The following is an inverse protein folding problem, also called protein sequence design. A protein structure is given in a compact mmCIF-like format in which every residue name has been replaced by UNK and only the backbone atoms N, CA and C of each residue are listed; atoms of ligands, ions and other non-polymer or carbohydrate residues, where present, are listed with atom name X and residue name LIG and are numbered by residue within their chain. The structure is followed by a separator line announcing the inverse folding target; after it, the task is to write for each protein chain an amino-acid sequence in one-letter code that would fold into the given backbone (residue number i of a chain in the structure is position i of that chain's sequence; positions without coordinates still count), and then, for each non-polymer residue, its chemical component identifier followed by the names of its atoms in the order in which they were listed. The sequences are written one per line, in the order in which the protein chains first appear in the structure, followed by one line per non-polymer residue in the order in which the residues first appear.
data_IF_551964601226
#
_entry.id   IF_551964601226
#
_cell.length_a   1.000
_cell.length_b   1.000
_cell.length_c   1.000
_cell.angle_alpha   90.00
_cell.angle_beta   90.00
_cell.angle_gamma   90.00
#
_symmetry.space_group_name_H-M   'P 1'
#
loop_
_entity.id
_entity.type
_entity.pdbx_description
1 polymer ?
2 non-polymer ?
3 non-polymer ?
4 non-polymer ?
5 water ?
#
# COMPACT_ATOMS: atom_id res chain seq x y z
N UNK A 7 -6.12 36.29 -18.34
CA UNK A 7 -7.38 35.90 -17.65
C UNK A 7 -7.10 34.87 -16.55
N UNK A 8 -8.00 34.80 -15.58
CA UNK A 8 -7.94 33.79 -14.50
C UNK A 8 -8.02 32.42 -15.16
N UNK A 9 -8.82 32.21 -16.21
CA UNK A 9 -8.95 30.89 -16.85
C UNK A 9 -7.61 30.47 -17.49
N UNK A 10 -6.86 31.39 -18.07
CA UNK A 10 -5.57 31.04 -18.70
C UNK A 10 -4.59 30.56 -17.62
N UNK A 11 -4.45 31.35 -16.56
CA UNK A 11 -3.49 31.02 -15.49
C UNK A 11 -3.92 29.71 -14.85
N UNK A 12 -5.24 29.49 -14.72
CA UNK A 12 -5.79 28.26 -14.10
C UNK A 12 -5.41 27.05 -14.96
N UNK A 13 -5.50 27.20 -16.27
CA UNK A 13 -5.28 26.10 -17.21
C UNK A 13 -3.80 25.75 -17.12
N UNK A 14 -2.94 26.76 -17.12
CA UNK A 14 -1.46 26.48 -17.12
C UNK A 14 -1.07 25.79 -15.82
N UNK A 15 -1.56 26.33 -14.71
CA UNK A 15 -1.26 25.76 -13.37
C UNK A 15 -1.76 24.32 -13.27
N UNK A 16 -2.99 24.07 -13.73
CA UNK A 16 -3.55 22.71 -13.68
C UNK A 16 -2.72 21.77 -14.56
N UNK A 17 -2.32 22.27 -15.73
CA UNK A 17 -1.47 21.43 -16.60
C UNK A 17 -0.15 21.03 -15.92
N UNK A 18 0.46 21.94 -15.20
CA UNK A 18 1.70 21.64 -14.44
C UNK A 18 1.44 20.63 -13.34
N UNK A 19 0.36 20.84 -12.59
CA UNK A 19 0.02 19.95 -11.46
C UNK A 19 -0.33 18.54 -11.95
N UNK A 20 -1.17 18.47 -12.98
CA UNK A 20 -1.76 17.21 -13.47
C UNK A 20 -0.80 16.41 -14.33
N UNK A 21 -0.23 17.05 -15.33
CA UNK A 21 0.47 16.33 -16.42
C UNK A 21 2.00 16.40 -16.29
N UNK A 22 2.53 17.50 -15.77
CA UNK A 22 3.99 17.59 -15.57
C UNK A 22 4.41 16.86 -14.32
N UNK A 23 3.77 17.11 -13.18
CA UNK A 23 4.08 16.50 -11.88
C UNK A 23 3.31 15.24 -11.57
N UNK A 24 2.18 15.02 -12.23
CA UNK A 24 1.32 13.83 -11.98
C UNK A 24 0.88 13.76 -10.51
N UNK A 25 0.65 14.93 -9.91
CA UNK A 25 0.45 14.96 -8.43
C UNK A 25 -0.76 14.14 -8.01
N UNK A 26 -1.90 14.28 -8.72
CA UNK A 26 -3.10 13.55 -8.29
C UNK A 26 -2.93 12.04 -8.45
N UNK A 27 -2.36 11.61 -9.60
CA UNK A 27 -2.14 10.17 -9.80
C UNK A 27 -1.18 9.63 -8.72
N UNK A 28 -0.12 10.38 -8.41
CA UNK A 28 0.82 9.94 -7.35
C UNK A 28 0.16 9.89 -5.98
N UNK A 29 -0.68 10.87 -5.69
CA UNK A 29 -1.39 10.88 -4.39
C UNK A 29 -2.35 9.69 -4.28
N UNK A 30 -3.01 9.35 -5.36
CA UNK A 30 -3.97 8.23 -5.29
C UNK A 30 -3.19 6.94 -5.07
N UNK A 31 -2.08 6.82 -5.80
CA UNK A 31 -1.27 5.59 -5.63
C UNK A 31 -0.75 5.50 -4.20
N UNK A 32 -0.25 6.60 -3.67
CA UNK A 32 0.24 6.65 -2.27
C UNK A 32 -0.85 6.15 -1.32
N UNK A 33 -2.05 6.76 -1.43
CA UNK A 33 -3.19 6.36 -0.61
C UNK A 33 -3.40 4.86 -0.66
N UNK A 34 -3.52 4.30 -1.87
CA UNK A 34 -3.85 2.87 -1.97
C UNK A 34 -2.70 2.00 -1.42
N UNK A 35 -1.45 2.36 -1.71
CA UNK A 35 -0.33 1.59 -1.12
C UNK A 35 -0.43 1.60 0.41
N UNK A 36 -0.88 2.72 1.00
CA UNK A 36 -0.95 2.88 2.48
C UNK A 36 -2.21 2.22 3.07
N UNK A 37 -3.15 1.82 2.23
CA UNK A 37 -4.46 1.28 2.69
C UNK A 37 -4.75 0.02 1.91
N UNK A 38 -3.95 -1.04 2.13
CA UNK A 38 -4.05 -2.23 1.32
C UNK A 38 -5.39 -2.95 1.44
N UNK A 39 -6.21 -2.65 2.46
CA UNK A 39 -7.55 -3.27 2.54
C UNK A 39 -8.29 -3.06 1.20
N UNK A 40 -8.07 -1.94 0.52
CA UNK A 40 -8.87 -1.58 -0.67
C UNK A 40 -8.39 -2.33 -1.91
N UNK A 41 -7.19 -2.90 -1.89
CA UNK A 41 -6.80 -3.83 -2.97
C UNK A 41 -7.21 -5.26 -2.61
N UNK A 42 -7.22 -5.56 -1.32
CA UNK A 42 -7.49 -6.92 -0.84
C UNK A 42 -8.99 -7.21 -0.99
N UNK A 43 -9.84 -6.20 -0.87
CA UNK A 43 -11.30 -6.38 -0.83
C UNK A 43 -11.94 -5.44 -1.85
N UNK A 44 -12.54 -6.01 -2.87
CA UNK A 44 -13.28 -5.23 -3.88
C UNK A 44 -14.52 -4.56 -3.24
N UNK A 45 -15.18 -5.22 -2.29
CA UNK A 45 -16.32 -4.65 -1.59
C UNK A 45 -15.88 -3.39 -0.83
N UNK A 46 -14.76 -3.44 -0.14
CA UNK A 46 -14.27 -2.24 0.58
C UNK A 46 -13.99 -1.12 -0.42
N UNK A 47 -13.39 -1.45 -1.57
CA UNK A 47 -13.04 -0.43 -2.62
C UNK A 47 -14.32 0.20 -3.15
N UNK A 48 -15.40 -0.58 -3.31
CA UNK A 48 -16.63 -0.02 -3.88
C UNK A 48 -17.27 0.91 -2.84
N UNK A 49 -17.24 0.55 -1.55
CA UNK A 49 -17.75 1.40 -0.46
C UNK A 49 -16.91 2.70 -0.41
N UNK A 50 -15.59 2.56 -0.61
CA UNK A 50 -14.76 3.77 -0.52
C UNK A 50 -15.11 4.74 -1.65
N UNK A 51 -15.30 4.21 -2.83
CA UNK A 51 -15.64 5.10 -4.00
C UNK A 51 -16.99 5.79 -3.82
N UNK A 52 -17.96 5.08 -3.23
CA UNK A 52 -19.25 5.68 -2.89
C UNK A 52 -19.05 6.83 -1.91
N UNK A 53 -18.27 6.61 -0.84
CA UNK A 53 -18.06 7.65 0.20
C UNK A 53 -17.20 8.80 -0.36
N UNK A 54 -16.23 8.50 -1.24
CA UNK A 54 -15.36 9.50 -1.87
C UNK A 54 -16.22 10.47 -2.69
N UNK A 55 -17.10 9.91 -3.52
CA UNK A 55 -18.00 10.78 -4.33
C UNK A 55 -18.83 11.70 -3.43
N UNK A 56 -19.27 11.20 -2.28
CA UNK A 56 -20.03 12.05 -1.35
C UNK A 56 -19.15 13.16 -0.75
N UNK A 57 -17.89 12.82 -0.40
CA UNK A 57 -16.97 13.83 0.19
C UNK A 57 -16.74 14.93 -0.84
N UNK A 58 -16.55 14.56 -2.11
CA UNK A 58 -16.20 15.55 -3.14
C UNK A 58 -17.37 16.51 -3.41
N UNK A 59 -18.62 16.11 -3.06
CA UNK A 59 -19.81 17.01 -3.22
C UNK A 59 -19.83 18.08 -2.10
N UNK A 60 -19.18 17.88 -0.98
CA UNK A 60 -19.25 18.80 0.17
C UNK A 60 -18.47 20.06 -0.07
N UNK A 61 -19.04 21.28 0.06
CA UNK A 61 -18.25 22.49 -0.08
C UNK A 61 -17.05 22.55 0.88
N UNK A 62 -17.13 21.92 2.04
CA UNK A 62 -16.02 21.93 2.99
C UNK A 62 -14.79 21.23 2.41
N UNK A 63 -14.99 20.41 1.38
CA UNK A 63 -13.89 19.61 0.76
C UNK A 63 -13.37 20.26 -0.52
N UNK A 64 -13.86 21.42 -0.91
CA UNK A 64 -13.65 21.92 -2.28
C UNK A 64 -12.15 22.17 -2.58
N UNK A 65 -11.39 22.55 -1.56
CA UNK A 65 -9.93 22.84 -1.79
C UNK A 65 -9.02 21.71 -1.37
N UNK A 66 -9.57 20.56 -1.09
CA UNK A 66 -8.74 19.42 -0.65
C UNK A 66 -8.25 18.59 -1.83
N UNK A 67 -7.09 17.94 -1.58
CA UNK A 67 -6.41 17.11 -2.60
C UNK A 67 -7.09 15.77 -2.70
N UNK A 68 -6.74 14.97 -3.70
CA UNK A 68 -7.29 13.62 -3.80
C UNK A 68 -6.85 12.78 -2.59
N UNK A 69 -5.60 12.99 -2.11
CA UNK A 69 -5.18 12.24 -0.92
C UNK A 69 -6.05 12.55 0.28
N UNK A 70 -6.23 13.84 0.49
CA UNK A 70 -6.97 14.29 1.71
C UNK A 70 -8.45 13.83 1.63
N UNK A 71 -9.00 13.78 0.44
CA UNK A 71 -10.44 13.38 0.31
C UNK A 71 -10.58 11.86 0.35
N UNK A 72 -9.62 11.10 -0.20
CA UNK A 72 -9.61 9.63 0.01
C UNK A 72 -9.44 9.34 1.49
N UNK A 73 -8.57 10.03 2.23
CA UNK A 73 -8.42 9.78 3.67
C UNK A 73 -9.76 10.08 4.36
N UNK A 74 -10.38 11.19 4.02
CA UNK A 74 -11.65 11.58 4.68
C UNK A 74 -12.71 10.50 4.39
N UNK A 75 -12.77 9.99 3.18
CA UNK A 75 -13.72 8.91 2.81
C UNK A 75 -13.46 7.65 3.64
N UNK A 76 -12.19 7.26 3.74
CA UNK A 76 -11.77 6.12 4.56
C UNK A 76 -12.20 6.30 6.01
N UNK A 77 -11.96 7.48 6.56
CA UNK A 77 -12.27 7.73 7.98
C UNK A 77 -13.80 7.67 8.16
N UNK A 78 -14.54 8.14 7.18
CA UNK A 78 -16.01 8.04 7.27
C UNK A 78 -16.43 6.56 7.30
N UNK A 79 -15.87 5.71 6.48
CA UNK A 79 -16.27 4.27 6.51
C UNK A 79 -15.94 3.68 7.87
N UNK A 80 -14.84 4.05 8.47
CA UNK A 80 -14.44 3.54 9.79
C UNK A 80 -15.33 4.10 10.89
N UNK A 81 -15.94 5.26 10.69
CA UNK A 81 -16.74 5.93 11.74
C UNK A 81 -18.17 5.40 11.73
N UNK A 82 -18.64 4.74 10.67
CA UNK A 82 -20.04 4.24 10.61
C UNK A 82 -20.30 3.30 11.80
N UNK B 6 -7.76 -5.59 -8.90
CA UNK B 6 -8.06 -4.59 -7.84
C UNK B 6 -6.76 -3.95 -7.30
N UNK B 7 -5.94 -3.47 -8.17
CA UNK B 7 -4.57 -3.06 -7.83
C UNK B 7 -4.57 -1.57 -7.44
N UNK B 8 -3.45 -1.11 -6.88
CA UNK B 8 -3.29 0.33 -6.59
C UNK B 8 -3.37 1.11 -7.91
N UNK B 9 -2.73 0.60 -8.98
CA UNK B 9 -2.79 1.25 -10.31
C UNK B 9 -4.25 1.41 -10.80
N UNK B 10 -5.05 0.36 -10.73
CA UNK B 10 -6.46 0.36 -11.23
C UNK B 10 -7.24 1.32 -10.36
N UNK B 11 -7.03 1.26 -9.05
CA UNK B 11 -7.79 2.13 -8.12
C UNK B 11 -7.36 3.61 -8.25
N UNK B 12 -6.05 3.86 -8.45
CA UNK B 12 -5.55 5.23 -8.76
C UNK B 12 -6.27 5.73 -10.01
N UNK B 13 -6.36 4.91 -11.07
CA UNK B 13 -6.99 5.34 -12.35
C UNK B 13 -8.46 5.67 -12.09
N UNK B 14 -9.17 4.81 -11.37
CA UNK B 14 -10.60 5.06 -11.15
C UNK B 14 -10.74 6.34 -10.30
N UNK B 15 -10.02 6.44 -9.19
CA UNK B 15 -10.22 7.55 -8.24
C UNK B 15 -9.78 8.87 -8.88
N UNK B 16 -8.64 8.85 -9.60
CA UNK B 16 -8.13 10.08 -10.22
C UNK B 16 -9.11 10.54 -11.30
N UNK B 17 -9.73 9.62 -12.03
CA UNK B 17 -10.71 10.02 -13.08
C UNK B 17 -11.94 10.66 -12.42
N UNK B 18 -12.39 10.13 -11.29
CA UNK B 18 -13.50 10.78 -10.54
C UNK B 18 -13.07 12.19 -10.14
N UNK B 19 -11.88 12.35 -9.53
CA UNK B 19 -11.48 13.63 -8.96
C UNK B 19 -11.27 14.65 -10.10
N UNK B 20 -10.53 14.23 -11.14
CA UNK B 20 -9.99 15.11 -12.16
C UNK B 20 -10.85 15.19 -13.42
N UNK B 21 -11.47 14.12 -13.84
CA UNK B 21 -12.20 14.09 -15.12
C UNK B 21 -13.72 14.30 -14.89
N UNK B 22 -14.27 13.83 -13.77
CA UNK B 22 -15.73 13.94 -13.48
C UNK B 22 -15.99 15.24 -12.69
N UNK B 23 -15.37 15.35 -11.52
CA UNK B 23 -15.52 16.52 -10.64
C UNK B 23 -14.75 17.74 -11.14
N UNK B 24 -13.61 17.49 -11.77
CA UNK B 24 -12.68 18.55 -12.24
C UNK B 24 -12.23 19.44 -11.07
N UNK B 25 -11.89 18.80 -9.95
CA UNK B 25 -11.53 19.56 -8.73
C UNK B 25 -10.28 20.43 -8.96
N UNK B 26 -9.25 19.91 -9.62
CA UNK B 26 -7.99 20.69 -9.79
C UNK B 26 -8.28 22.01 -10.54
N UNK B 27 -8.97 21.92 -11.67
CA UNK B 27 -9.26 23.13 -12.43
C UNK B 27 -10.14 24.10 -11.62
N UNK B 28 -11.07 23.56 -10.87
CA UNK B 28 -11.96 24.42 -10.07
C UNK B 28 -11.13 25.16 -9.02
N UNK B 29 -10.20 24.44 -8.39
CA UNK B 29 -9.35 25.00 -7.31
C UNK B 29 -8.43 26.07 -7.89
N UNK B 30 -7.79 25.80 -9.02
CA UNK B 30 -6.90 26.77 -9.66
C UNK B 30 -7.68 28.03 -10.00
N UNK B 31 -8.87 27.89 -10.58
CA UNK B 31 -9.68 29.09 -10.92
C UNK B 31 -9.98 29.86 -9.63
N UNK B 32 -10.36 29.18 -8.54
CA UNK B 32 -10.62 29.86 -7.25
C UNK B 32 -9.41 30.69 -6.83
N UNK B 33 -8.24 30.08 -6.88
CA UNK B 33 -7.01 30.76 -6.44
C UNK B 33 -6.82 32.03 -7.26
N UNK B 34 -6.93 31.96 -8.59
CA UNK B 34 -6.63 33.13 -9.46
C UNK B 34 -7.72 34.20 -9.31
N UNK B 35 -8.96 33.78 -9.08
CA UNK B 35 -10.05 34.78 -8.84
C UNK B 35 -9.76 35.55 -7.55
N UNK B 36 -9.17 34.89 -6.55
CA UNK B 36 -8.85 35.47 -5.22
C UNK B 36 -7.56 36.32 -5.31
N UNK B 37 -6.75 36.12 -6.36
CA UNK B 37 -5.42 36.77 -6.48
C UNK B 37 -5.24 37.37 -7.87
N UNK B 38 -6.02 38.41 -8.22
CA UNK B 38 -6.03 38.95 -9.58
C UNK B 38 -4.74 39.70 -9.97
N UNK B 39 -3.89 40.01 -9.00
CA UNK B 39 -2.53 40.56 -9.33
C UNK B 39 -1.79 39.69 -10.36
N UNK B 40 -1.97 38.38 -10.30
CA UNK B 40 -1.31 37.45 -11.22
C UNK B 40 -1.82 37.56 -12.65
N UNK B 41 -2.97 38.17 -12.88
CA UNK B 41 -3.46 38.47 -14.25
C UNK B 41 -3.02 39.87 -14.67
N UNK B 42 -2.63 40.75 -13.72
CA UNK B 42 -2.19 42.13 -14.02
C UNK B 42 -0.70 42.19 -14.37
N UNK B 43 0.12 41.26 -13.86
CA UNK B 43 1.57 41.33 -14.05
C UNK B 43 2.02 39.97 -14.60
N UNK B 44 2.46 39.94 -15.85
CA UNK B 44 3.16 38.75 -16.38
C UNK B 44 4.40 38.40 -15.52
N UNK B 45 5.15 39.39 -15.07
CA UNK B 45 6.34 39.11 -14.23
C UNK B 45 5.91 38.41 -12.94
N UNK B 46 4.81 38.85 -12.32
CA UNK B 46 4.42 38.22 -11.03
C UNK B 46 3.98 36.77 -11.27
N UNK B 47 3.29 36.53 -12.38
CA UNK B 47 2.82 35.16 -12.69
C UNK B 47 4.00 34.24 -12.94
N UNK B 48 5.06 34.78 -13.57
CA UNK B 48 6.27 33.98 -13.86
C UNK B 48 6.87 33.62 -12.50
N UNK B 49 6.99 34.57 -11.60
CA UNK B 49 7.53 34.33 -10.26
C UNK B 49 6.67 33.30 -9.55
N UNK B 50 5.34 33.41 -9.62
CA UNK B 50 4.49 32.43 -8.96
C UNK B 50 4.69 31.03 -9.53
N UNK B 51 4.73 30.89 -10.86
CA UNK B 51 4.92 29.57 -11.49
C UNK B 51 6.29 28.99 -11.08
N UNK B 52 7.36 29.78 -10.99
CA UNK B 52 8.67 29.27 -10.49
C UNK B 52 8.50 28.76 -9.05
N UNK B 53 7.83 29.54 -8.17
CA UNK B 53 7.72 29.11 -6.76
C UNK B 53 6.82 27.86 -6.70
N UNK B 54 5.77 27.82 -7.53
CA UNK B 54 4.86 26.67 -7.58
C UNK B 54 5.57 25.37 -8.00
N UNK B 55 6.41 25.49 -9.02
CA UNK B 55 7.18 24.33 -9.50
C UNK B 55 8.17 23.89 -8.39
N UNK B 56 8.70 24.83 -7.63
CA UNK B 56 9.56 24.40 -6.50
C UNK B 56 8.73 23.71 -5.41
N UNK B 57 7.56 24.25 -5.08
CA UNK B 57 6.73 23.64 -4.03
C UNK B 57 6.42 22.20 -4.44
N UNK B 58 6.10 21.99 -5.69
CA UNK B 58 5.66 20.65 -6.11
C UNK B 58 6.80 19.64 -6.09
N UNK B 59 8.04 20.08 -5.97
CA UNK B 59 9.21 19.15 -5.88
C UNK B 59 9.38 18.66 -4.45
N UNK B 60 8.79 19.34 -3.47
CA UNK B 60 9.04 19.05 -2.06
C UNK B 60 8.26 17.84 -1.60
N UNK B 61 8.91 16.83 -0.98
CA UNK B 61 8.12 15.73 -0.45
C UNK B 61 7.12 16.22 0.61
N UNK B 62 7.40 17.28 1.36
CA UNK B 62 6.46 17.83 2.37
C UNK B 62 5.16 18.32 1.74
N UNK B 63 5.16 18.63 0.46
CA UNK B 63 4.01 19.14 -0.29
C UNK B 63 3.35 18.02 -1.08
N UNK B 64 3.76 16.79 -0.99
CA UNK B 64 3.38 15.80 -2.01
C UNK B 64 1.86 15.54 -1.94
N UNK B 65 1.28 15.62 -0.75
CA UNK B 65 -0.18 15.27 -0.63
C UNK B 65 -1.10 16.49 -0.62
N UNK B 66 -0.61 17.65 -0.97
CA UNK B 66 -1.38 18.90 -0.96
C UNK B 66 -2.04 19.15 -2.29
N UNK B 67 -3.17 19.87 -2.21
CA UNK B 67 -3.96 20.18 -3.41
C UNK B 67 -3.32 21.26 -4.27
N UNK B 68 -3.81 21.45 -5.50
CA UNK B 68 -3.34 22.61 -6.31
C UNK B 68 -3.67 23.91 -5.56
N UNK B 69 -4.84 24.00 -4.89
CA UNK B 69 -5.15 25.26 -4.21
C UNK B 69 -4.07 25.52 -3.16
N UNK B 70 -3.80 24.51 -2.35
CA UNK B 70 -2.87 24.64 -1.19
C UNK B 70 -1.44 24.94 -1.71
N UNK B 71 -1.07 24.35 -2.84
CA UNK B 71 0.30 24.59 -3.35
C UNK B 71 0.43 25.92 -4.08
N UNK B 72 -0.57 26.37 -4.80
CA UNK B 72 -0.59 27.75 -5.33
C UNK B 72 -0.48 28.75 -4.17
N UNK B 73 -1.29 28.50 -3.13
CA UNK B 73 -1.32 29.45 -2.00
C UNK B 73 0.06 29.46 -1.31
N UNK B 74 0.65 28.28 -1.11
CA UNK B 74 2.03 28.19 -0.57
C UNK B 74 3.03 28.97 -1.45
N UNK B 75 2.92 28.85 -2.75
CA UNK B 75 3.81 29.56 -3.68
C UNK B 75 3.63 31.07 -3.52
N UNK B 76 2.37 31.49 -3.40
CA UNK B 76 2.06 32.91 -3.22
C UNK B 76 2.70 33.38 -1.91
N UNK B 77 2.49 32.65 -0.84
CA UNK B 77 3.01 33.06 0.48
C UNK B 77 4.51 33.08 0.51
N UNK B 78 5.14 32.14 -0.19
CA UNK B 78 6.61 32.16 -0.27
C UNK B 78 7.06 33.47 -0.99
N UNK B 79 6.38 33.87 -2.05
CA UNK B 79 6.68 35.15 -2.73
C UNK B 79 6.50 36.29 -1.74
N UNK B 80 5.42 36.30 -0.97
CA UNK B 80 5.18 37.43 -0.06
C UNK B 80 6.24 37.48 1.04
N UNK B 81 6.83 36.35 1.44
CA UNK B 81 7.70 36.27 2.62
C UNK B 81 9.13 36.60 2.24
N UNK B 82 9.41 36.85 0.97
CA UNK B 82 10.79 37.21 0.51
C UNK B 82 11.16 38.60 1.04
N UNK C 6 3.42 -9.17 -16.00
CA UNK C 6 4.09 -8.64 -14.80
C UNK C 6 3.02 -8.06 -13.86
N UNK C 7 2.13 -8.89 -13.37
CA UNK C 7 1.04 -8.52 -12.46
C UNK C 7 1.40 -8.90 -11.02
N UNK C 8 0.62 -8.41 -10.07
CA UNK C 8 0.76 -8.77 -8.65
C UNK C 8 0.57 -10.29 -8.50
N UNK C 9 -0.44 -10.84 -9.17
CA UNK C 9 -0.74 -12.29 -9.16
C UNK C 9 0.47 -13.08 -9.67
N UNK C 10 1.03 -12.66 -10.79
CA UNK C 10 2.14 -13.43 -11.39
C UNK C 10 3.35 -13.39 -10.46
N UNK C 11 3.64 -12.23 -9.90
CA UNK C 11 4.78 -12.07 -8.96
C UNK C 11 4.54 -12.81 -7.64
N UNK C 12 3.28 -12.84 -7.19
CA UNK C 12 2.86 -13.59 -5.98
C UNK C 12 3.17 -15.09 -6.19
N UNK C 13 2.84 -15.58 -7.35
CA UNK C 13 3.04 -17.01 -7.65
C UNK C 13 4.53 -17.34 -7.62
N UNK C 14 5.34 -16.53 -8.29
CA UNK C 14 6.81 -16.76 -8.34
C UNK C 14 7.38 -16.74 -6.91
N UNK C 15 7.03 -15.69 -6.18
CA UNK C 15 7.66 -15.46 -4.86
C UNK C 15 7.18 -16.52 -3.86
N UNK C 16 5.90 -16.88 -3.88
CA UNK C 16 5.39 -17.92 -2.96
C UNK C 16 6.04 -19.25 -3.29
N UNK C 17 6.25 -19.51 -4.57
CA UNK C 17 6.87 -20.79 -4.98
C UNK C 17 8.30 -20.82 -4.40
N UNK C 18 9.03 -19.71 -4.51
CA UNK C 18 10.41 -19.66 -3.94
C UNK C 18 10.38 -19.95 -2.45
N UNK C 19 9.46 -19.26 -1.73
CA UNK C 19 9.44 -19.32 -0.27
C UNK C 19 9.04 -20.73 0.18
N UNK C 20 7.93 -21.23 -0.40
CA UNK C 20 7.24 -22.41 0.10
C UNK C 20 7.63 -23.71 -0.61
N UNK C 21 7.98 -23.65 -1.89
CA UNK C 21 8.23 -24.86 -2.70
C UNK C 21 9.75 -25.08 -2.82
N UNK C 22 10.52 -24.05 -2.92
CA UNK C 22 11.99 -24.19 -3.14
C UNK C 22 12.67 -24.17 -1.76
N UNK C 23 12.53 -23.13 -0.94
CA UNK C 23 13.14 -23.03 0.41
C UNK C 23 12.42 -23.88 1.47
N UNK C 24 11.11 -24.07 1.27
CA UNK C 24 10.24 -24.77 2.24
C UNK C 24 10.35 -24.12 3.62
N UNK C 25 10.22 -22.80 3.64
CA UNK C 25 10.47 -22.00 4.86
C UNK C 25 9.42 -22.33 5.93
N UNK C 26 8.15 -22.44 5.53
CA UNK C 26 7.06 -22.66 6.50
C UNK C 26 7.22 -23.97 7.24
N UNK C 27 7.56 -25.05 6.51
CA UNK C 27 7.80 -26.33 7.18
C UNK C 27 9.04 -26.28 8.07
N UNK C 28 10.10 -25.62 7.64
CA UNK C 28 11.30 -25.48 8.49
C UNK C 28 10.95 -24.73 9.78
N UNK C 29 10.16 -23.66 9.65
CA UNK C 29 9.80 -22.87 10.84
C UNK C 29 8.92 -23.66 11.81
N UNK C 30 7.96 -24.41 11.26
CA UNK C 30 7.10 -25.24 12.12
C UNK C 30 7.98 -26.24 12.86
N UNK C 31 8.93 -26.88 12.18
CA UNK C 31 9.76 -27.86 12.88
C UNK C 31 10.58 -27.19 13.99
N UNK C 32 11.12 -26.02 13.71
CA UNK C 32 11.88 -25.24 14.72
C UNK C 32 11.02 -25.04 15.95
N UNK C 33 9.80 -24.61 15.73
CA UNK C 33 8.85 -24.37 16.85
C UNK C 33 8.66 -25.65 17.67
N UNK C 34 8.37 -26.76 17.01
CA UNK C 34 8.10 -28.03 17.74
C UNK C 34 9.36 -28.53 18.44
N UNK C 35 10.52 -28.43 17.81
CA UNK C 35 11.77 -28.88 18.47
C UNK C 35 12.00 -28.06 19.75
N UNK C 36 11.58 -26.81 19.77
CA UNK C 36 11.75 -25.90 20.94
C UNK C 36 10.68 -26.10 22.00
N UNK C 37 9.57 -26.74 21.66
CA UNK C 37 8.39 -26.92 22.55
C UNK C 37 7.94 -28.39 22.54
N UNK C 38 8.78 -29.30 23.09
CA UNK C 38 8.49 -30.73 23.07
C UNK C 38 7.27 -31.17 23.88
N UNK C 39 6.69 -30.31 24.74
CA UNK C 39 5.41 -30.64 25.44
C UNK C 39 4.39 -31.05 24.36
N UNK C 40 4.43 -30.43 23.19
CA UNK C 40 3.38 -30.66 22.17
C UNK C 40 3.55 -32.01 21.48
N UNK C 41 4.71 -32.65 21.61
CA UNK C 41 4.84 -34.05 21.18
C UNK C 41 4.57 -35.02 22.34
N UNK C 42 4.81 -34.63 23.58
CA UNK C 42 4.59 -35.49 24.77
C UNK C 42 3.07 -35.58 25.01
N UNK C 43 2.30 -34.53 24.74
CA UNK C 43 0.87 -34.41 25.10
C UNK C 43 0.02 -34.15 23.86
N UNK C 44 -0.81 -35.11 23.47
CA UNK C 44 -1.79 -34.97 22.36
C UNK C 44 -2.80 -33.88 22.78
N UNK C 45 -3.17 -33.82 24.06
CA UNK C 45 -4.14 -32.79 24.50
C UNK C 45 -3.54 -31.39 24.29
N UNK C 46 -2.29 -31.19 24.71
CA UNK C 46 -1.69 -29.86 24.55
C UNK C 46 -1.63 -29.54 23.05
N UNK C 47 -1.32 -30.50 22.19
CA UNK C 47 -1.26 -30.22 20.73
C UNK C 47 -2.65 -29.87 20.18
N UNK C 48 -3.70 -30.51 20.68
CA UNK C 48 -5.06 -30.18 20.25
C UNK C 48 -5.39 -28.72 20.65
N UNK C 49 -5.05 -28.35 21.88
CA UNK C 49 -5.28 -26.97 22.37
C UNK C 49 -4.48 -25.98 21.52
N UNK C 50 -3.22 -26.35 21.20
CA UNK C 50 -2.39 -25.41 20.43
C UNK C 50 -3.02 -25.21 19.04
N UNK C 51 -3.46 -26.26 18.42
CA UNK C 51 -4.04 -26.17 17.05
C UNK C 51 -5.32 -25.34 17.07
N UNK C 52 -6.12 -25.49 18.11
CA UNK C 52 -7.31 -24.61 18.27
C UNK C 52 -6.91 -23.14 18.36
N UNK C 53 -5.94 -22.84 19.22
CA UNK C 53 -5.47 -21.46 19.44
C UNK C 53 -4.81 -20.90 18.16
N UNK C 54 -4.08 -21.77 17.46
CA UNK C 54 -3.43 -21.36 16.19
C UNK C 54 -4.48 -20.96 15.17
N UNK C 55 -5.52 -21.80 15.07
CA UNK C 55 -6.59 -21.46 14.10
C UNK C 55 -7.31 -20.15 14.49
N UNK C 56 -7.37 -19.87 15.77
CA UNK C 56 -7.94 -18.58 16.23
C UNK C 56 -7.02 -17.43 15.86
N UNK C 57 -5.72 -17.61 16.13
CA UNK C 57 -4.68 -16.59 15.79
C UNK C 57 -4.75 -16.29 14.30
N UNK C 58 -4.88 -17.29 13.47
CA UNK C 58 -4.80 -17.04 12.02
C UNK C 58 -6.05 -16.35 11.49
N UNK C 59 -7.17 -16.35 12.23
CA UNK C 59 -8.39 -15.58 11.85
C UNK C 59 -8.18 -14.10 12.08
N UNK C 60 -7.22 -13.67 12.88
CA UNK C 60 -7.13 -12.27 13.31
C UNK C 60 -6.47 -11.45 12.23
N UNK C 61 -7.02 -10.30 11.82
CA UNK C 61 -6.35 -9.39 10.93
C UNK C 61 -4.93 -9.03 11.38
N UNK C 62 -4.67 -8.90 12.68
CA UNK C 62 -3.32 -8.54 13.17
C UNK C 62 -2.30 -9.62 12.93
N UNK C 63 -2.73 -10.80 12.57
CA UNK C 63 -1.85 -11.94 12.29
C UNK C 63 -1.55 -12.04 10.79
N UNK C 64 -2.14 -11.22 9.94
CA UNK C 64 -2.23 -11.51 8.50
C UNK C 64 -0.80 -11.66 7.91
N UNK C 65 0.11 -10.83 8.37
CA UNK C 65 1.47 -10.83 7.76
C UNK C 65 2.50 -11.56 8.60
N UNK C 66 2.10 -12.31 9.59
CA UNK C 66 3.03 -13.04 10.46
C UNK C 66 3.31 -14.44 9.93
N UNK C 67 4.49 -14.94 10.34
CA UNK C 67 4.97 -16.26 9.92
C UNK C 67 4.33 -17.36 10.68
N UNK C 68 4.54 -18.61 10.23
CA UNK C 68 4.03 -19.76 11.00
C UNK C 68 4.72 -19.82 12.34
N UNK C 69 6.05 -19.50 12.37
CA UNK C 69 6.74 -19.55 13.67
C UNK C 69 6.05 -18.57 14.65
N UNK C 70 5.86 -17.33 14.17
CA UNK C 70 5.29 -16.27 15.03
C UNK C 70 3.87 -16.64 15.50
N UNK C 71 3.11 -17.26 14.64
CA UNK C 71 1.70 -17.50 14.96
C UNK C 71 1.58 -18.74 15.83
N UNK C 72 2.44 -19.76 15.63
CA UNK C 72 2.52 -20.88 16.59
C UNK C 72 2.95 -20.36 17.95
N UNK C 73 3.93 -19.46 17.98
CA UNK C 73 4.39 -18.94 19.28
C UNK C 73 3.27 -18.13 19.92
N UNK C 74 2.57 -17.28 19.17
CA UNK C 74 1.43 -16.51 19.72
C UNK C 74 0.41 -17.49 20.30
N UNK C 75 0.08 -18.55 19.60
CA UNK C 75 -0.89 -19.52 20.10
C UNK C 75 -0.42 -20.12 21.44
N UNK C 76 0.85 -20.52 21.46
CA UNK C 76 1.47 -21.09 22.68
C UNK C 76 1.38 -20.09 23.83
N UNK C 77 1.67 -18.84 23.58
CA UNK C 77 1.66 -17.81 24.66
C UNK C 77 0.21 -17.52 25.10
N UNK C 78 -0.73 -17.58 24.17
CA UNK C 78 -2.13 -17.44 24.54
C UNK C 78 -2.52 -18.55 25.53
N UNK C 79 -2.08 -19.77 25.24
CA UNK C 79 -2.40 -20.89 26.16
C UNK C 79 -1.75 -20.67 27.51
N UNK C 80 -0.52 -20.19 27.52
CA UNK C 80 0.21 -19.97 28.79
C UNK C 80 -0.49 -18.89 29.63
N UNK C 81 -1.06 -17.86 29.01
CA UNK C 81 -1.58 -16.69 29.75
C UNK C 81 -3.00 -16.98 30.25
N UNK C 82 -3.55 -18.18 29.99
CA UNK C 82 -4.79 -18.67 30.65
C UNK C 82 -4.55 -18.89 32.16
N UNK D 7 4.61 -36.89 16.63
CA UNK D 7 6.04 -36.52 16.40
C UNK D 7 6.10 -35.04 15.98
N UNK D 8 7.30 -34.48 16.11
CA UNK D 8 7.61 -33.10 15.71
C UNK D 8 7.35 -32.96 14.21
N UNK D 9 7.77 -33.93 13.40
CA UNK D 9 7.52 -33.96 11.94
C UNK D 9 6.01 -33.92 11.71
N UNK D 10 5.22 -34.72 12.42
CA UNK D 10 3.75 -34.79 12.18
C UNK D 10 3.11 -33.44 12.55
N UNK D 11 3.46 -32.90 13.71
CA UNK D 11 2.85 -31.63 14.15
C UNK D 11 3.23 -30.54 13.14
N UNK D 12 4.46 -30.55 12.65
CA UNK D 12 4.98 -29.56 11.69
C UNK D 12 4.24 -29.68 10.36
N UNK D 13 3.92 -30.87 9.93
CA UNK D 13 3.19 -31.05 8.66
C UNK D 13 1.76 -30.52 8.80
N UNK D 14 1.11 -30.88 9.91
CA UNK D 14 -0.29 -30.49 10.16
C UNK D 14 -0.40 -28.96 10.27
N UNK D 15 0.51 -28.37 11.05
CA UNK D 15 0.53 -26.93 11.25
C UNK D 15 0.74 -26.24 9.90
N UNK D 16 1.74 -26.70 9.13
CA UNK D 16 2.03 -26.11 7.80
C UNK D 16 0.83 -26.24 6.87
N UNK D 17 0.12 -27.37 6.94
CA UNK D 17 -1.03 -27.57 6.05
C UNK D 17 -2.14 -26.55 6.36
N UNK D 18 -2.30 -26.27 7.64
CA UNK D 18 -3.27 -25.26 8.11
C UNK D 18 -2.85 -23.88 7.62
N UNK D 19 -1.59 -23.53 7.80
CA UNK D 19 -1.13 -22.18 7.44
C UNK D 19 -1.18 -21.99 5.92
N UNK D 20 -0.70 -22.99 5.18
CA UNK D 20 -0.52 -22.93 3.75
C UNK D 20 -1.84 -23.05 3.02
N UNK D 21 -2.54 -24.13 3.24
CA UNK D 21 -3.63 -24.57 2.34
C UNK D 21 -4.99 -24.16 2.91
N UNK D 22 -5.15 -24.18 4.24
CA UNK D 22 -6.43 -23.74 4.83
C UNK D 22 -6.57 -22.22 4.85
N UNK D 23 -5.57 -21.53 5.37
CA UNK D 23 -5.61 -20.08 5.55
C UNK D 23 -4.92 -19.32 4.38
N UNK D 24 -4.10 -19.98 3.54
CA UNK D 24 -3.49 -19.35 2.37
C UNK D 24 -2.61 -18.18 2.81
N UNK D 25 -1.99 -18.28 4.00
CA UNK D 25 -1.31 -17.11 4.56
C UNK D 25 -0.21 -16.60 3.63
N UNK D 26 0.66 -17.51 3.11
CA UNK D 26 1.79 -17.05 2.29
C UNK D 26 1.31 -16.44 0.98
N UNK D 27 0.32 -17.07 0.34
CA UNK D 27 -0.17 -16.53 -0.94
C UNK D 27 -0.79 -15.13 -0.72
N UNK D 28 -1.53 -14.97 0.40
CA UNK D 28 -2.18 -13.67 0.71
C UNK D 28 -1.13 -12.58 0.99
N UNK D 29 -0.08 -13.01 1.75
CA UNK D 29 1.03 -12.11 2.08
C UNK D 29 1.78 -11.63 0.84
N UNK D 30 2.10 -12.59 -0.05
CA UNK D 30 2.84 -12.19 -1.25
C UNK D 30 2.00 -11.25 -2.09
N UNK D 31 0.70 -11.55 -2.20
CA UNK D 31 -0.13 -10.71 -3.06
C UNK D 31 -0.20 -9.30 -2.45
N UNK D 32 -0.43 -9.16 -1.12
CA UNK D 32 -0.53 -7.79 -0.57
C UNK D 32 0.80 -7.04 -0.70
N UNK D 33 1.92 -7.75 -0.46
CA UNK D 33 3.24 -7.11 -0.65
C UNK D 33 3.33 -6.49 -2.05
N UNK D 34 3.01 -7.26 -3.07
CA UNK D 34 3.11 -6.75 -4.44
C UNK D 34 2.09 -5.63 -4.66
N UNK D 35 0.85 -5.79 -4.15
CA UNK D 35 -0.13 -4.70 -4.37
C UNK D 35 0.40 -3.41 -3.75
N UNK D 36 1.05 -3.49 -2.60
CA UNK D 36 1.60 -2.38 -1.83
C UNK D 36 2.85 -1.79 -2.46
N UNK D 37 3.47 -2.50 -3.42
CA UNK D 37 4.76 -2.10 -4.05
C UNK D 37 4.67 -2.25 -5.56
N UNK D 38 3.84 -1.41 -6.20
CA UNK D 38 3.56 -1.57 -7.62
C UNK D 38 4.74 -1.26 -8.56
N UNK D 39 5.83 -0.73 -8.01
CA UNK D 39 7.09 -0.58 -8.79
C UNK D 39 7.48 -1.93 -9.38
N UNK D 40 7.20 -3.02 -8.69
CA UNK D 40 7.62 -4.37 -9.14
C UNK D 40 6.72 -4.93 -10.24
N UNK D 41 5.57 -4.33 -10.48
CA UNK D 41 4.79 -4.64 -11.69
C UNK D 41 5.16 -3.66 -12.81
N UNK D 42 5.59 -2.46 -12.48
CA UNK D 42 6.01 -1.48 -13.52
C UNK D 42 7.31 -1.88 -14.22
N UNK D 43 8.23 -2.43 -13.47
CA UNK D 43 9.62 -2.69 -13.92
C UNK D 43 9.95 -4.16 -13.73
N UNK D 44 10.12 -4.88 -14.82
CA UNK D 44 10.58 -6.29 -14.78
C UNK D 44 11.99 -6.33 -14.22
N UNK D 45 12.81 -5.34 -14.55
CA UNK D 45 14.18 -5.30 -14.00
C UNK D 45 14.11 -5.18 -12.49
N UNK D 46 13.26 -4.31 -11.96
CA UNK D 46 13.15 -4.16 -10.49
C UNK D 46 12.67 -5.50 -9.87
N UNK D 47 11.71 -6.16 -10.50
CA UNK D 47 11.19 -7.46 -9.97
C UNK D 47 12.31 -8.51 -9.97
N UNK D 48 13.13 -8.54 -11.00
CA UNK D 48 14.25 -9.51 -11.07
C UNK D 48 15.26 -9.22 -9.96
N UNK D 49 15.55 -7.95 -9.71
CA UNK D 49 16.50 -7.54 -8.66
C UNK D 49 15.89 -7.88 -7.29
N UNK D 50 14.57 -7.74 -7.13
CA UNK D 50 13.92 -8.06 -5.86
C UNK D 50 14.06 -9.56 -5.63
N UNK D 51 13.77 -10.36 -6.64
CA UNK D 51 13.87 -11.84 -6.44
C UNK D 51 15.31 -12.25 -6.08
N UNK D 52 16.31 -11.61 -6.70
CA UNK D 52 17.70 -11.88 -6.34
C UNK D 52 17.90 -11.59 -4.84
N UNK D 53 17.44 -10.43 -4.39
CA UNK D 53 17.74 -10.05 -2.98
C UNK D 53 16.87 -10.87 -2.02
N UNK D 54 15.65 -11.25 -2.44
CA UNK D 54 14.75 -12.11 -1.64
C UNK D 54 15.38 -13.47 -1.36
N UNK D 55 15.94 -14.08 -2.43
CA UNK D 55 16.61 -15.37 -2.26
C UNK D 55 17.81 -15.23 -1.31
N UNK D 56 18.50 -14.11 -1.33
CA UNK D 56 19.63 -13.88 -0.39
C UNK D 56 19.13 -13.75 1.06
N UNK D 57 18.04 -12.99 1.27
CA UNK D 57 17.45 -12.84 2.63
C UNK D 57 17.03 -14.20 3.17
N UNK D 58 16.39 -15.01 2.32
CA UNK D 58 15.86 -16.31 2.80
C UNK D 58 16.98 -17.29 3.20
N UNK D 59 18.22 -17.05 2.74
CA UNK D 59 19.43 -17.82 3.17
C UNK D 59 19.95 -17.33 4.51
N UNK D 60 19.62 -16.17 5.01
CA UNK D 60 20.25 -15.63 6.22
C UNK D 60 19.64 -16.20 7.47
N UNK D 61 20.39 -16.72 8.44
CA UNK D 61 19.78 -17.23 9.68
C UNK D 61 18.99 -16.15 10.42
N UNK D 62 19.34 -14.90 10.27
CA UNK D 62 18.64 -13.79 10.94
C UNK D 62 17.22 -13.65 10.45
N UNK D 63 16.87 -14.28 9.34
CA UNK D 63 15.54 -14.16 8.73
C UNK D 63 14.81 -15.50 8.75
N UNK D 64 15.31 -16.53 9.45
CA UNK D 64 14.80 -17.88 9.24
C UNK D 64 13.32 -18.02 9.70
N UNK D 65 12.93 -17.21 10.67
CA UNK D 65 11.55 -17.31 11.24
C UNK D 65 10.66 -16.22 10.70
N UNK D 66 11.02 -15.47 9.71
CA UNK D 66 10.19 -14.36 9.16
C UNK D 66 9.31 -14.88 8.05
N UNK D 67 8.18 -14.18 7.91
CA UNK D 67 7.15 -14.57 6.93
C UNK D 67 7.54 -14.12 5.55
N UNK D 68 6.81 -14.57 4.54
CA UNK D 68 7.07 -14.08 3.18
C UNK D 68 6.92 -12.58 3.14
N UNK D 69 5.86 -12.01 3.81
CA UNK D 69 5.70 -10.54 3.81
C UNK D 69 6.94 -9.88 4.37
N UNK D 70 7.36 -10.31 5.56
CA UNK D 70 8.50 -9.64 6.23
C UNK D 70 9.81 -9.76 5.42
N UNK D 71 9.96 -10.88 4.75
CA UNK D 71 11.23 -11.11 3.99
C UNK D 71 11.16 -10.40 2.65
N UNK D 72 10.01 -10.32 2.00
CA UNK D 72 9.87 -9.46 0.80
C UNK D 72 10.15 -8.00 1.18
N UNK D 73 9.55 -7.53 2.30
CA UNK D 73 9.82 -6.15 2.78
C UNK D 73 11.33 -6.00 2.96
N UNK D 74 11.96 -6.90 3.71
CA UNK D 74 13.42 -6.79 4.00
C UNK D 74 14.16 -6.69 2.69
N UNK D 75 13.84 -7.53 1.72
CA UNK D 75 14.53 -7.55 0.41
C UNK D 75 14.32 -6.22 -0.31
N UNK D 76 13.12 -5.71 -0.25
CA UNK D 76 12.78 -4.39 -0.84
C UNK D 76 13.63 -3.28 -0.19
N UNK D 77 13.72 -3.28 1.13
CA UNK D 77 14.53 -2.25 1.84
C UNK D 77 16.00 -2.38 1.45
N UNK D 78 16.50 -3.58 1.29
CA UNK D 78 17.90 -3.75 0.88
C UNK D 78 18.10 -3.21 -0.54
N UNK D 79 17.18 -3.51 -1.43
CA UNK D 79 17.31 -3.09 -2.84
C UNK D 79 17.28 -1.56 -2.91
N UNK D 80 16.46 -0.91 -2.09
CA UNK D 80 16.38 0.55 -2.09
C UNK D 80 17.71 1.11 -1.59
N UNK D 81 18.43 0.43 -0.71
CA UNK D 81 19.78 0.91 -0.29
C UNK D 81 20.86 0.56 -1.34
N UNK D 82 20.51 -0.18 -2.41
CA UNK D 82 21.40 -0.53 -3.56
C UNK D 82 20.80 0.06 -4.84
X LIG E 1 -5.47 15.35 -13.40
X LIG F 1 -5.14 17.02 -16.86
X LIG G 1 -8.75 5.99 10.95
X LIG H 1 5.54 13.59 -9.61
X LIG I 1 -5.14 13.00 -12.60
X LIG J 1 -5.17 16.76 -11.38
X LIG K 1 -6.41 18.64 -15.16
X LIG L 1 -6.89 7.66 12.16
X LIG M 1 -7.07 4.25 9.78
X LIG N 1 -8.63 17.48 -14.62
X LIG O 1 -16.40 20.58 -7.24
X LIG P 1 9.60 37.51 -18.21
X LIG Q 1 9.13 12.10 3.20
X LIG R 1 -9.68 17.71 -16.84
X LIG S 1 -9.41 18.93 -12.88
X LIG T 1 -7.05 15.97 -17.19
X LIG U 1 11.82 37.64 -17.05
X LIG V 1 3.73 43.06 -8.68
X LIG W 1 2.68 -22.66 1.07
X LIG X 1 5.59 -25.36 1.47
X LIG Y 1 15.65 -22.16 5.16
X LIG Z 1 -8.29 -35.05 23.00
X LIG AA 1 0.29 -30.01 29.28
X LIG BA 1 3.29 -21.60 3.17
X LIG CA 1 3.50 -25.94 2.86
X LIG DA 1 3.15 -26.46 -0.53
X LIG EA 1 5.95 -27.59 0.40
X LIG FA 1 7.07 -24.78 3.29
X LIG GA 1 -0.20 -28.11 29.71
X LIG HA 1 2.28 -30.15 30.21
X LIG IA 1 1.56 -26.30 1.11
X LIG JA 1 -6.40 -16.28 4.82
X LIG KA 1 11.93 1.80 2.36
X LIG LA 1 2.26 -20.78 -0.52
X LIG MA 1 -8.36 -17.63 5.04
#
# INVERSE_FOLDING_TARGET
GSHMDNSASKNSAISSSIFCEKYKQTKEQALTFFQEHPQYMRSKEDEEQLMTEFKKVLLEPGSKNLSIYQTLLAAHERLQAL
GSHMDNSASKNSAISSSIFCEKYKQTKEQALTFFQEHPQYMRSKEDEEQLMTEFKKVLLEPGSKNLSIYQTLLAAHERLQAL
GSHMDNSASKNSAISSSIFCEKYKQTKEQALTFFQEHPQYMRSKEDEEQLMTEFKKVLLEPGSKNLSIYQTLLAAHERLQAL
GSHMDNSASKNSAISSSIFCEKYKQTKEQALTFFQEHPQYMRSKEDEEQLMTEFKKVLLEPGSKNLSIYQTLLAAHERLQAL
CD CD
CD CD
CD CD
CD CD
CL CL
CL CL
CL CL
CL CL
CL CL
CD CD
CD CD
CD CD
CD CD
CL CL
CL CL
CL CL
CL CL
NA NA
CD CD
CD CD
CD CD
CD CD
CD CD
CL CL
CL CL
CL CL
CL CL
CL CL
CL CL
CL CL
CD CD
CD CD
CD CD
CL CL
CL CL
#
